data_IF_031901423999
#
_entry.id   IF_031901423999
#
_cell.length_a   1.000
_cell.length_b   1.000
_cell.length_c   1.000
_cell.angle_alpha   90.00
_cell.angle_beta   90.00
_cell.angle_gamma   90.00
#
_symmetry.space_group_name_H-M   'P 1'
#
loop_
_entity.id
_entity.type
_entity.pdbx_description
1 polymer ?
#
# COMPACT_ATOMS: atom_id res chain seq x y z
N UNK A 1 -15.88 11.51 -11.94
CA UNK A 1 -16.76 11.55 -13.31
C UNK A 1 -15.72 11.21 -13.99
N UNK A 2 -15.72 10.28 -15.17
CA UNK A 2 -14.92 9.57 -16.32
C UNK A 2 -15.10 10.55 -17.54
N UNK A 3 -14.52 12.15 -17.75
CA UNK A 3 -14.51 12.56 -18.91
C UNK A 3 -13.70 12.58 -19.85
N UNK A 4 -14.46 11.30 -20.62
CA UNK A 4 -14.02 10.58 -21.74
C UNK A 4 -14.66 11.21 -23.06
N UNK A 5 -13.92 10.78 -23.90
CA UNK A 5 -14.45 11.13 -25.25
C UNK A 5 -15.56 11.08 -25.35
N UNK A 6 -16.70 10.19 -24.92
CA UNK A 6 -18.10 10.36 -25.30
C UNK A 6 -18.55 10.96 -24.26
N UNK A 7 -18.15 11.42 -22.77
CA UNK A 7 -18.46 12.43 -22.32
C UNK A 7 -18.86 13.34 -22.88
N UNK A 8 -17.60 14.12 -23.23
CA UNK A 8 -17.71 15.17 -24.25
C UNK A 8 -18.07 15.00 -25.39
N UNK A 9 -18.62 14.38 -26.15
CA UNK A 9 -19.55 14.26 -27.40
C UNK A 9 -20.94 14.24 -26.62
N UNK A 10 -21.33 13.88 -25.64
CA UNK A 10 -22.79 14.03 -24.73
C UNK A 10 -22.86 15.21 -24.56
N UNK A 11 -21.96 15.75 -24.03
CA UNK A 11 -21.82 17.21 -23.68
C UNK A 11 -22.36 17.95 -24.85
N UNK A 12 -21.42 18.23 -25.84
CA UNK A 12 -21.71 18.38 -26.68
C UNK A 12 -23.54 18.96 -27.77
N UNK A 13 -23.94 17.87 -27.33
CA UNK A 13 -25.10 17.39 -27.59
C UNK A 13 -26.40 17.63 -26.71
N UNK A 14 -25.48 18.14 -25.44
CA UNK A 14 -26.77 18.86 -24.36
C UNK A 14 -26.79 20.69 -25.05
N UNK A 15 -28.17 20.93 -25.22
CA UNK A 15 -28.49 21.83 -25.42
C UNK A 15 -29.55 22.78 -23.95
N UNK A 16 -29.64 21.89 -22.88
CA UNK A 16 -30.08 22.15 -21.47
C UNK A 16 -29.10 22.79 -20.94
N UNK A 17 -28.83 24.67 -21.05
CA UNK A 17 -28.44 25.19 -19.88
C UNK A 17 -28.29 24.98 -18.37
N UNK A 18 -28.78 25.09 -17.65
CA UNK A 18 -29.44 23.79 -16.69
C UNK A 18 -28.57 22.99 -16.48
N UNK A 19 -28.41 22.02 -17.20
CA UNK A 19 -27.79 20.50 -17.13
C UNK A 19 -26.30 20.69 -17.16
N UNK A 20 -26.04 21.38 -18.38
CA UNK A 20 -24.54 22.00 -18.49
C UNK A 20 -24.23 23.07 -17.01
N UNK A 21 -24.60 23.64 -16.69
CA UNK A 21 -24.28 24.95 -15.89
C UNK A 21 -23.42 23.08 -14.46
N UNK A 22 -24.97 22.67 -14.32
CA UNK A 22 -24.52 21.30 -12.96
C UNK A 22 -22.96 20.57 -13.64
N UNK A 23 -22.87 20.20 -14.89
CA UNK A 23 -22.07 19.66 -14.87
C UNK A 23 -20.77 20.21 -15.21
N UNK A 24 -20.67 21.65 -14.93
CA UNK A 24 -19.55 22.40 -14.89
C UNK A 24 -19.28 22.61 -13.12
N UNK A 25 -20.33 22.45 -12.44
CA UNK A 25 -19.69 23.11 -11.30
C UNK A 25 -19.63 21.53 -10.57
N UNK A 26 -19.66 20.51 -11.17
CA UNK A 26 -19.59 19.13 -11.06
C UNK A 26 -18.47 19.07 -11.16
N UNK A 27 -17.72 19.33 -12.40
CA UNK A 27 -16.34 19.10 -12.77
C UNK A 27 -15.43 20.21 -12.01
N UNK A 28 -15.37 21.49 -11.65
CA UNK A 28 -15.19 22.19 -11.00
C UNK A 28 -15.28 21.90 -9.58
N UNK A 29 -15.83 21.18 -8.80
CA UNK A 29 -15.55 20.51 -7.41
C UNK A 29 -14.62 19.38 -7.69
N UNK A 30 -14.40 18.26 -8.83
CA UNK A 30 -13.81 17.29 -8.97
C UNK A 30 -12.49 18.17 -9.30
N UNK A 31 -12.36 18.91 -9.89
CA UNK A 31 -10.73 19.83 -9.86
C UNK A 31 -10.14 20.17 -9.00
N UNK A 32 -11.17 20.35 -7.81
CA UNK A 32 -10.58 21.24 -6.58
C UNK A 32 -9.78 19.94 -5.86
N UNK A 33 -11.33 19.27 -5.74
CA UNK A 33 -10.36 17.79 -5.06
C UNK A 33 -9.65 17.16 -5.45
N UNK A 34 -9.36 16.91 -6.74
CA UNK A 34 -7.95 16.47 -7.16
C UNK A 34 -6.62 17.43 -7.43
N UNK A 35 -7.00 18.93 -7.11
CA UNK A 35 -5.64 19.57 -6.75
C UNK A 35 -5.04 19.39 -4.92
N UNK A 36 -6.28 18.98 -4.29
CA UNK A 36 -6.00 19.34 -3.35
C UNK A 36 -5.53 17.91 -2.54
N UNK A 37 -6.05 16.80 -3.25
CA UNK A 37 -5.61 15.27 -3.13
C UNK A 37 -3.47 15.53 -3.68
N UNK A 38 -3.51 15.80 -4.69
CA UNK A 38 -2.50 16.15 -5.08
C UNK A 38 -1.16 16.92 -4.22
N UNK A 39 -2.00 18.13 -3.67
CA UNK A 39 -1.16 18.38 -2.59
C UNK A 39 -0.73 17.89 -1.51
N UNK A 40 -1.87 17.05 -0.80
CA UNK A 40 -1.52 16.17 0.22
C UNK A 40 -1.02 15.19 -0.08
N UNK A 41 -0.90 14.48 -1.14
CA UNK A 41 0.12 13.47 -1.47
C UNK A 41 1.68 14.12 -1.72
N UNK A 42 1.37 15.21 -2.08
CA UNK A 42 3.05 16.04 -1.99
C UNK A 42 3.87 16.09 -0.58
N UNK A 43 3.04 16.72 0.12
CA UNK A 43 2.99 16.73 1.38
C UNK A 43 3.38 15.66 2.16
N UNK A 44 2.84 14.35 1.92
CA UNK A 44 2.87 13.27 2.33
C UNK A 44 4.43 12.79 2.11
N UNK A 45 4.61 12.63 0.85
CA UNK A 45 5.81 12.44 0.03
C UNK A 45 6.96 12.83 1.03
N UNK A 46 6.96 14.46 1.28
CA UNK A 46 8.34 15.23 2.03
C UNK A 46 8.20 14.50 3.49
N UNK A 47 6.72 13.84 4.28
CA UNK A 47 7.07 13.36 5.42
C UNK A 47 7.74 12.05 5.19
N UNK A 48 7.33 11.08 4.50
CA UNK A 48 8.18 10.06 4.22
C UNK A 48 9.73 9.88 3.80
N UNK A 49 9.70 11.12 3.04
CA UNK A 49 11.41 11.57 2.92
C UNK A 49 12.25 11.42 3.91
N UNK A 50 11.91 12.32 4.67
CA UNK A 50 12.36 12.68 6.33
C UNK A 50 11.97 11.90 7.57
N UNK A 51 11.29 10.57 6.95
CA UNK A 51 10.89 9.38 8.16
C UNK A 51 11.69 8.21 8.27
N UNK A 52 11.91 7.97 9.36
CA UNK A 52 13.09 6.57 10.18
C UNK A 52 11.84 5.37 9.33
N UNK A 53 12.58 4.56 8.87
CA UNK A 53 12.04 3.19 8.71
C UNK A 53 12.89 2.38 9.93
N UNK A 54 12.00 1.50 10.65
CA UNK A 54 12.62 0.30 11.33
C UNK A 54 12.60 -1.03 10.51
N UNK A 55 13.91 -1.81 10.23
CA UNK A 55 13.11 -2.34 9.14
C UNK A 55 12.96 -4.04 10.23
N UNK A 56 12.22 -5.01 9.74
CA UNK A 56 11.47 -6.02 10.75
C UNK A 56 11.29 -7.28 9.91
N UNK A 57 12.16 -8.66 9.81
CA UNK A 57 11.97 -9.70 9.06
C UNK A 57 10.74 -10.40 9.68
N UNK A 58 9.73 -10.66 9.25
CA UNK A 58 8.37 -11.22 10.06
C UNK A 58 8.92 -12.67 9.22
N UNK A 59 8.14 -13.73 10.31
CA UNK A 59 8.16 -14.86 9.65
C UNK A 59 6.67 -15.60 10.42
N UNK A 60 5.79 -15.60 9.61
CA UNK A 60 4.37 -15.63 9.85
C UNK A 60 3.87 -17.23 9.60
N UNK A 61 3.14 -17.83 10.59
CA UNK A 61 2.65 -19.39 9.93
C UNK A 61 1.67 -19.20 10.24
N UNK A 62 0.93 -19.53 8.84
CA UNK A 62 -0.43 -19.78 8.42
C UNK A 62 -0.97 -21.31 8.53
N UNK A 63 -2.40 -21.22 8.73
CA UNK A 63 -2.68 -22.62 8.94
C UNK A 63 -4.15 -22.55 8.00
N UNK A 64 -3.45 -22.83 6.79
CA UNK A 64 -5.07 -23.40 5.78
C UNK A 64 -5.68 -25.45 6.57
N UNK A 65 -6.75 -25.26 6.21
CA UNK A 65 -7.64 -26.13 6.38
C UNK A 65 -7.01 -27.51 6.19
N UNK A 66 -6.07 -27.57 5.13
CA UNK A 66 -5.78 -29.19 4.74
C UNK A 66 -4.25 -29.14 4.91
N UNK A 67 -3.33 -27.50 5.30
CA UNK A 67 -1.70 -27.66 5.00
C UNK A 67 -1.61 -26.48 6.04
N UNK A 68 0.05 -26.50 6.36
CA UNK A 68 0.31 -25.68 7.07
C UNK A 68 1.32 -24.37 5.71
N UNK A 69 1.29 -23.13 5.69
CA UNK A 69 2.56 -22.76 5.16
C UNK A 69 3.22 -21.35 5.71
N UNK A 70 4.62 -21.28 5.66
CA UNK A 70 5.04 -20.25 6.12
C UNK A 70 5.34 -18.97 5.66
N UNK A 71 5.83 -17.79 6.04
CA UNK A 71 5.61 -16.33 5.35
C UNK A 71 6.79 -15.69 5.88
N UNK A 72 7.70 -15.51 4.93
CA UNK A 72 9.10 -14.72 5.37
C UNK A 72 8.72 -13.37 4.38
N UNK A 73 9.56 -12.65 4.95
CA UNK A 73 9.61 -11.67 4.76
C UNK A 73 10.27 -10.23 5.13
N UNK A 74 10.48 -8.76 4.80
CA UNK A 74 11.53 -7.52 5.41
C UNK A 74 10.31 -6.58 5.11
N UNK A 75 9.67 -6.42 6.37
CA UNK A 75 8.83 -4.84 6.49
C UNK A 75 9.71 -3.78 6.44
N UNK A 76 9.53 -2.49 6.13
CA UNK A 76 9.76 -1.27 6.57
C UNK A 76 9.02 -0.24 6.52
N UNK A 77 8.75 -1.09 8.36
CA UNK A 77 7.84 0.27 9.22
C UNK A 77 8.25 1.32 9.55
N UNK A 78 7.83 2.50 9.28
CA UNK A 78 7.70 3.86 9.71
C UNK A 78 7.81 3.91 11.03
N UNK A 79 8.84 4.69 11.89
CA UNK A 79 9.40 4.36 13.23
C UNK A 79 8.21 6.19 13.23
N UNK A 80 7.00 5.57 14.27
CA UNK A 80 6.04 6.84 14.01
C UNK A 80 5.31 5.71 15.51
N UNK A 81 4.17 6.62 15.98
CA UNK A 81 3.45 6.04 17.09
C UNK A 81 1.82 5.07 15.99
N UNK A 82 2.16 4.02 16.28
CA UNK A 82 1.41 3.42 15.11
C UNK A 82 1.50 2.67 13.85
N UNK A 83 2.81 2.93 13.75
CA UNK A 83 3.29 2.47 12.68
C UNK A 83 3.62 1.41 11.99
N UNK A 84 3.02 0.08 12.60
CA UNK A 84 2.72 -1.18 12.32
C UNK A 84 1.39 -1.08 11.93
N UNK A 85 0.38 -0.45 11.58
CA UNK A 85 -0.95 -0.27 11.51
C UNK A 85 -1.05 0.58 10.36
N UNK A 86 -0.14 1.49 9.40
CA UNK A 86 0.11 1.65 8.62
C UNK A 86 0.50 1.13 6.98
N UNK A 87 0.27 1.63 5.76
CA UNK A 87 0.94 1.22 4.84
C UNK A 87 1.73 0.54 4.44
N UNK A 88 3.01 -0.01 4.84
CA UNK A 88 4.15 0.13 4.49
C UNK A 88 4.56 -1.00 3.45
N UNK A 89 5.73 -0.73 2.77
CA UNK A 89 6.83 -1.60 1.32
C UNK A 89 7.14 -2.93 2.33
N UNK A 90 6.79 -3.81 1.27
CA UNK A 90 7.34 -5.29 1.88
C UNK A 90 8.22 -5.56 0.66
N UNK A 91 9.69 -6.05 1.57
CA UNK A 91 11.07 -6.52 0.56
C UNK A 91 10.78 -8.14 0.69
N UNK A 92 11.20 -8.84 -0.35
CA UNK A 92 11.83 -10.14 -0.01
C UNK A 92 10.93 -11.33 0.34
N UNK A 93 9.83 -10.69 -0.32
CA UNK A 93 8.58 -12.15 0.95
C UNK A 93 8.73 -13.19 -0.29
N UNK A 94 8.40 -14.38 0.14
CA UNK A 94 8.60 -15.48 -0.27
C UNK A 94 7.75 -16.41 0.94
N UNK A 95 7.18 -17.47 0.06
CA UNK A 95 6.16 -18.71 0.74
C UNK A 95 7.22 -19.70 0.69
N UNK A 96 6.79 -20.54 1.74
CA UNK A 96 7.39 -22.21 2.06
C UNK A 96 6.39 -23.12 2.31
N UNK A 97 6.29 -24.17 2.04
CA UNK A 97 5.44 -24.94 2.38
C UNK A 97 5.37 -25.33 3.90
N UNK A 98 4.77 -26.35 4.21
CA UNK A 98 4.55 -26.88 6.00
C UNK A 98 6.28 -27.89 5.93
N UNK A 99 6.68 -28.24 4.92
CA UNK A 99 7.78 -29.44 5.08
C UNK A 99 8.91 -28.43 4.69
N UNK A 100 8.73 -27.08 4.45
CA UNK A 100 10.15 -26.72 3.85
C UNK A 100 10.30 -25.72 5.58
N UNK A 101 9.78 -25.64 6.48
CA UNK A 101 9.75 -25.19 8.02
C UNK A 101 11.29 -24.92 8.24
N UNK A 102 12.52 -25.86 8.16
CA UNK A 102 13.75 -25.03 8.40
C UNK A 102 13.65 -23.92 7.61
N UNK A 103 13.91 -24.14 6.38
CA UNK A 103 14.31 -23.29 4.86
C UNK A 103 13.95 -21.73 5.08
N UNK A 104 12.39 -21.70 5.90
CA UNK A 104 11.32 -20.62 6.34
C UNK A 104 12.54 -20.09 7.21
N UNK A 105 12.84 -20.86 8.02
CA UNK A 105 13.80 -20.09 8.93
C UNK A 105 15.19 -19.49 9.55
N UNK A 106 16.10 -20.37 8.15
CA UNK A 106 16.87 -20.34 7.36
C UNK A 106 16.80 -18.75 6.92
N UNK A 107 16.03 -18.37 6.04
CA UNK A 107 16.08 -17.68 5.02
C UNK A 107 15.34 -16.24 6.16
N UNK A 108 14.52 -16.22 7.03
CA UNK A 108 14.36 -15.19 8.07
C UNK A 108 15.56 -14.65 8.27
N UNK A 109 16.77 -15.91 9.25
CA UNK A 109 17.69 -15.35 10.24
C UNK A 109 18.97 -14.79 8.77
N UNK A 110 18.76 -15.33 7.36
CA UNK A 110 19.58 -14.78 6.50
C UNK A 110 19.29 -13.52 6.06
N UNK A 111 17.78 -13.13 5.96
CA UNK A 111 17.62 -11.65 5.74
C UNK A 111 17.64 -10.62 7.06
N UNK A 112 17.68 -11.37 8.62
CA UNK A 112 17.91 -10.46 9.60
C UNK A 112 19.63 -9.83 9.66
N UNK A 113 20.16 -10.66 9.04
CA UNK A 113 21.79 -10.28 9.14
C UNK A 113 21.91 -9.55 7.80
N UNK A 114 21.21 -9.76 7.13
CA UNK A 114 21.65 -9.36 5.79
C UNK A 114 21.44 -7.51 5.66
N UNK A 115 20.60 -7.35 6.65
CA UNK A 115 19.28 -6.51 6.82
C UNK A 115 19.90 -5.25 7.87
N UNK A 116 20.63 -6.07 9.03
CA UNK A 116 20.16 -5.55 10.34
C UNK A 116 19.05 -5.14 10.73
N UNK A 117 18.37 -6.14 11.29
CA UNK A 117 16.62 -6.17 10.77
C UNK A 117 16.45 -7.17 12.35
N UNK A 118 14.70 -6.63 12.83
CA UNK A 118 14.42 -7.19 13.82
C UNK A 118 14.10 -8.63 13.40
N UNK A 119 14.02 -9.64 13.65
CA UNK A 119 12.83 -10.61 14.06
C UNK A 119 11.67 -10.50 14.51
N UNK A 120 10.37 -10.80 13.90
CA UNK A 120 8.94 -10.56 14.23
C UNK A 120 8.06 -12.02 14.04
N UNK A 121 8.36 -12.77 15.29
CA UNK A 121 7.27 -14.08 14.32
C UNK A 121 5.83 -14.24 14.95
N UNK A 122 5.00 -14.17 13.78
CA UNK A 122 3.20 -14.46 13.61
C UNK A 122 2.94 -15.72 13.97
N UNK A 123 1.94 -15.80 14.14
CA UNK A 123 1.31 -16.99 14.72
C UNK A 123 1.80 -18.42 14.81
N UNK A 124 2.74 -18.36 15.61
CA UNK A 124 3.80 -19.28 16.21
C UNK A 124 3.03 -19.46 17.69
#
# INVERSE_FOLDING_TARGET
>A
MNYNQKALEDLKRDYDAGSVRIQLELADQDIRAIISYAAAAKAQLEVIKNTKFRKVVYLGREHFTTRVEFYVGLRLIPDIPGGDRTHYPVLHSRRFKGNERKQAFEYADQLVKEHDAVLEKIGF
#
